data_IF_845555842429
#
_entry.id   IF_845555842429
#
_cell.length_a   1.000
_cell.length_b   1.000
_cell.length_c   1.000
_cell.angle_alpha   90.00
_cell.angle_beta   90.00
_cell.angle_gamma   90.00
#
_symmetry.space_group_name_H-M   'P 1'
#
loop_
_entity.id
_entity.type
_entity.pdbx_description
1 polymer ?
#
# COMPACT_ATOMS: atom_id res chain seq x y z
N UNK A 1 25.46 4.68 6.62
CA UNK A 1 24.54 4.75 5.09
C UNK A 1 24.56 3.13 5.24
N UNK A 2 23.66 2.72 5.77
CA UNK A 2 23.07 1.05 5.68
C UNK A 2 22.58 1.05 4.69
N UNK A 3 22.82 -0.17 3.66
CA UNK A 3 21.82 0.08 2.55
C UNK A 3 20.84 -0.96 2.28
N UNK A 4 19.41 -0.56 1.69
CA UNK A 4 18.44 -0.65 2.09
C UNK A 4 17.90 -1.67 1.07
N UNK A 5 18.08 -3.05 1.05
CA UNK A 5 16.94 -4.19 0.30
C UNK A 5 15.42 -4.24 0.77
N UNK A 6 14.81 -4.02 0.03
CA UNK A 6 13.15 -4.24 0.33
C UNK A 6 13.48 -5.88 -0.27
N UNK A 7 13.59 -6.63 -0.20
CA UNK A 7 13.35 -8.04 -0.44
C UNK A 7 11.62 -8.24 0.01
N UNK A 8 10.68 -8.27 -0.60
CA UNK A 8 9.42 -8.70 -0.52
C UNK A 8 9.43 -9.96 -1.92
N UNK A 9 9.61 -10.99 -1.12
CA UNK A 9 9.69 -12.26 -1.59
C UNK A 9 8.26 -13.20 -1.29
N UNK A 10 7.97 -13.76 -1.94
CA UNK A 10 6.70 -15.12 -1.27
C UNK A 10 6.98 -15.69 -0.08
N UNK A 11 6.05 -15.33 1.00
CA UNK A 11 6.39 -16.08 2.22
C UNK A 11 7.56 -15.36 2.91
N UNK A 12 7.88 -14.57 2.95
CA UNK A 12 9.24 -13.46 3.46
C UNK A 12 8.53 -11.94 4.19
N UNK A 13 8.79 -11.72 5.57
CA UNK A 13 8.17 -11.15 6.17
C UNK A 13 9.23 -9.77 5.46
N UNK A 14 8.02 -9.03 5.49
CA UNK A 14 8.36 -7.27 4.56
C UNK A 14 8.89 -6.33 5.94
N UNK A 15 9.65 -5.69 5.79
CA UNK A 15 9.74 -4.38 6.43
C UNK A 15 8.96 -3.01 5.80
N UNK A 16 8.29 -2.53 6.42
CA UNK A 16 7.17 -1.27 6.00
C UNK A 16 7.94 -0.18 6.54
N UNK A 17 7.95 0.86 5.64
CA UNK A 17 8.15 1.76 5.87
C UNK A 17 7.23 2.93 5.78
N UNK A 18 6.46 3.65 6.95
CA UNK A 18 5.18 4.49 6.37
C UNK A 18 5.70 6.01 7.56
N UNK A 19 4.47 6.68 6.89
CA UNK A 19 4.29 8.65 7.75
C UNK A 19 3.99 7.94 8.94
N UNK A 20 4.63 8.86 9.93
CA UNK A 20 4.49 8.69 11.53
C UNK A 20 2.70 9.25 10.89
N UNK A 21 1.43 8.24 12.05
CA UNK A 21 0.79 8.67 12.30
C UNK A 21 -0.03 8.60 13.30
N UNK A 22 -0.15 9.84 14.26
CA UNK A 22 -0.42 9.94 15.43
C UNK A 22 -1.71 9.11 16.21
N UNK A 23 -2.43 8.47 15.05
CA UNK A 23 -3.74 7.85 16.00
C UNK A 23 -2.75 5.87 15.95
N UNK A 24 -1.93 5.50 15.54
CA UNK A 24 -1.53 4.37 15.23
C UNK A 24 0.26 4.39 16.65
N UNK A 25 -0.53 4.26 17.82
CA UNK A 25 0.02 3.55 19.19
C UNK A 25 1.23 2.57 18.56
N UNK A 26 1.59 2.00 19.54
CA UNK A 26 2.70 1.54 19.05
C UNK A 26 2.35 -0.38 19.37
N UNK A 27 1.33 -0.40 20.38
CA UNK A 27 0.24 -1.79 20.28
C UNK A 27 -0.41 -1.71 19.00
N UNK A 28 -1.22 -0.80 18.40
CA UNK A 28 -1.64 -0.86 17.52
C UNK A 28 -1.09 -1.15 16.13
N UNK A 29 0.47 -1.00 16.07
CA UNK A 29 1.23 -1.18 15.45
C UNK A 29 2.03 -2.54 15.70
N UNK A 30 2.12 -3.09 16.86
CA UNK A 30 2.68 -4.58 16.91
C UNK A 30 1.34 -5.82 16.50
N UNK A 31 -0.21 -4.95 16.52
CA UNK A 31 -1.30 -6.11 16.42
C UNK A 31 -1.74 -6.13 14.70
N UNK A 32 -1.13 -4.75 14.09
CA UNK A 32 -1.04 -5.17 12.62
C UNK A 32 -0.15 -5.86 11.85
N UNK A 33 1.13 -5.83 12.83
CA UNK A 33 2.34 -6.82 12.08
C UNK A 33 2.04 -8.33 11.77
N UNK A 34 1.27 -8.70 13.71
CA UNK A 34 1.04 -10.01 13.68
C UNK A 34 -0.40 -10.55 12.71
N UNK A 35 -1.20 -9.33 12.38
CA UNK A 35 -2.52 -9.89 11.41
C UNK A 35 -2.02 -9.64 9.82
N UNK A 36 -1.11 -8.87 9.84
CA UNK A 36 -1.08 -8.64 8.20
C UNK A 36 0.30 -9.35 7.67
N UNK A 37 0.85 -10.04 8.30
CA UNK A 37 2.57 -10.94 7.86
C UNK A 37 4.09 -9.63 7.18
N UNK A 38 3.22 -8.41 8.39
CA UNK A 38 4.18 -7.51 7.98
C UNK A 38 5.54 -7.77 9.02
N UNK A 39 6.91 -8.12 8.86
CA UNK A 39 7.70 -8.41 9.63
C UNK A 39 8.11 -7.48 10.56
N UNK A 40 8.13 -5.66 9.71
CA UNK A 40 8.54 -4.79 11.15
C UNK A 40 7.64 -3.81 10.26
N UNK A 41 7.26 -2.81 10.89
CA UNK A 41 6.30 -1.31 10.76
C UNK A 41 7.47 -0.12 11.14
N UNK A 42 7.89 0.53 10.38
CA UNK A 42 8.99 1.62 10.80
C UNK A 42 8.32 3.01 10.24
N UNK A 43 7.73 4.03 11.78
CA UNK A 43 6.72 5.08 11.51
C UNK A 43 7.88 6.18 11.53
N UNK A 44 8.23 6.75 10.20
CA UNK A 44 9.54 8.05 10.25
C UNK A 44 8.47 9.14 9.91
N UNK A 45 9.21 10.57 9.83
CA UNK A 45 8.94 11.73 9.72
C UNK A 45 8.78 11.86 8.54
N UNK A 46 8.06 12.32 7.48
CA UNK A 46 8.00 12.58 6.21
C UNK A 46 8.81 13.55 5.59
N UNK A 47 9.33 14.47 6.97
CA UNK A 47 10.22 15.67 6.27
C UNK A 47 11.76 15.39 6.27
N UNK A 48 11.92 14.14 7.50
CA UNK A 48 13.54 13.67 7.44
C UNK A 48 13.43 12.46 6.82
N UNK A 49 12.57 12.25 6.24
CA UNK A 49 12.63 10.61 5.11
C UNK A 49 11.80 10.83 3.76
N UNK A 50 12.29 11.64 2.71
CA UNK A 50 11.88 12.00 1.67
C UNK A 50 11.09 11.20 0.83
N UNK A 51 11.45 9.75 1.03
CA UNK A 51 10.43 8.52 0.09
C UNK A 51 9.26 8.46 0.59
N UNK A 52 8.65 8.28 1.78
CA UNK A 52 7.87 8.88 1.77
C UNK A 52 6.42 9.63 1.14
N UNK A 53 6.69 10.93 1.06
CA UNK A 53 6.41 11.85 0.23
C UNK A 53 5.56 10.95 -1.09
N UNK A 54 6.52 10.20 -2.04
CA UNK A 54 6.12 10.22 -3.22
C UNK A 54 5.32 8.81 -3.20
N UNK A 55 5.55 8.08 -2.16
CA UNK A 55 5.16 6.80 -1.72
C UNK A 55 3.80 7.20 -1.40
N UNK A 56 3.57 8.01 -0.16
CA UNK A 56 2.27 8.51 -0.32
C UNK A 56 1.35 9.27 -1.13
N UNK A 57 2.18 9.57 -1.75
CA UNK A 57 1.50 10.14 -3.06
C UNK A 57 0.73 9.22 -4.15
N UNK A 58 1.61 8.36 -4.43
CA UNK A 58 1.09 7.27 -6.05
C UNK A 58 0.24 6.60 -4.87
N UNK A 59 0.01 5.89 -3.46
CA UNK A 59 -1.24 5.44 -3.07
C UNK A 59 -2.14 5.94 -2.81
N UNK A 60 -2.19 7.34 -2.69
CA UNK A 60 -3.59 8.35 -3.08
C UNK A 60 -3.44 8.09 -4.45
N UNK A 61 -3.03 8.27 -5.16
CA UNK A 61 -3.51 8.45 -6.71
C UNK A 61 -4.05 7.00 -6.99
N UNK A 62 -3.14 5.76 -6.53
CA UNK A 62 -4.27 4.34 -6.71
C UNK A 62 -5.33 4.32 -5.63
N UNK A 63 -5.11 5.00 -4.73
CA UNK A 63 -6.53 4.71 -4.02
C UNK A 63 -7.79 5.27 -4.86
N UNK A 64 -7.14 7.05 -5.35
CA UNK A 64 -8.92 7.50 -6.24
C UNK A 64 -9.13 6.84 -7.29
N UNK A 65 -8.21 6.31 -8.22
CA UNK A 65 -8.74 5.76 -9.18
C UNK A 65 -9.43 4.71 -8.90
N UNK A 66 -9.04 3.44 -8.23
CA UNK A 66 -9.97 2.26 -7.39
C UNK A 66 -11.06 3.04 -7.20
N UNK A 67 -10.87 4.34 -6.27
CA UNK A 67 -12.53 4.45 -5.71
C UNK A 67 -13.67 4.85 -6.65
N UNK A 68 -12.98 5.45 -7.93
CA UNK A 68 -13.59 5.84 -9.10
C UNK A 68 -14.49 4.92 -9.98
N UNK A 69 -13.60 4.00 -10.50
CA UNK A 69 -13.67 2.44 -10.34
C UNK A 69 -15.28 1.99 -10.13
N UNK A 70 -14.90 1.87 -8.92
CA UNK A 70 -15.81 1.17 -7.87
C UNK A 70 -17.10 1.88 -7.54
N UNK A 71 -17.04 3.22 -7.90
CA UNK A 71 -18.31 4.43 -7.47
C UNK A 71 -18.88 4.20 -9.14
N UNK A 72 -18.40 3.78 -10.17
CA UNK A 72 -19.09 3.77 -11.33
C UNK A 72 -18.72 4.96 -12.54
N UNK A 73 -17.22 5.49 -12.23
CA UNK A 73 -16.94 6.47 -12.39
C UNK A 73 -15.18 6.82 -13.14
N UNK A 74 -15.20 5.09 -13.12
CA UNK A 74 -13.45 5.20 -13.59
C UNK A 74 -13.56 5.34 -14.78
N UNK A 75 -11.94 5.30 -15.11
CA UNK A 75 -11.35 6.07 -16.19
C UNK A 75 -10.52 5.19 -16.66
N UNK A 76 -10.54 4.56 -17.99
CA UNK A 76 -9.82 3.13 -18.10
C UNK A 76 -8.50 3.24 -18.56
N UNK A 77 -8.04 4.41 -19.00
CA UNK A 77 -6.68 4.72 -19.09
C UNK A 77 -6.18 4.69 -18.44
N UNK A 78 -6.66 5.67 -16.99
CA UNK A 78 -6.02 5.50 -15.90
C UNK A 78 -5.72 4.51 -14.78
N UNK A 79 -6.97 3.54 -14.96
CA UNK A 79 -6.60 2.26 -14.50
C UNK A 79 -5.87 1.45 -15.41
N UNK A 80 -5.66 1.40 -16.50
CA UNK A 80 -5.04 0.62 -17.45
C UNK A 80 -3.35 1.46 -16.96
N UNK A 81 -3.05 2.58 -17.11
CA UNK A 81 -1.75 2.87 -16.63
C UNK A 81 -1.35 2.49 -15.13
N UNK A 82 -2.21 2.50 -14.22
CA UNK A 82 -1.85 1.91 -12.58
C UNK A 82 -1.22 0.46 -12.88
N UNK A 83 -2.41 -0.32 -13.48
CA UNK A 83 -2.24 -1.81 -13.27
C UNK A 83 -0.88 -2.66 -13.34
N UNK A 84 0.38 -2.14 -14.13
CA UNK A 84 1.65 -2.67 -14.46
C UNK A 84 2.18 -2.39 -12.92
N UNK A 85 2.06 -1.24 -11.88
CA UNK A 85 2.03 -1.36 -10.56
C UNK A 85 1.65 -2.19 -9.28
N UNK A 86 0.60 -3.13 -9.74
CA UNK A 86 -0.09 -3.57 -9.02
C UNK A 86 -0.21 -4.84 -8.95
N UNK A 87 0.46 -5.91 -7.71
CA UNK A 87 0.35 -7.02 -7.54
C UNK A 87 -0.88 -7.95 -7.71
N UNK A 88 -1.35 -9.17 -8.89
CA UNK A 88 -3.05 -9.54 -9.29
C UNK A 88 -3.06 -9.99 -7.51
N UNK A 89 -2.58 -10.05 -6.96
CA UNK A 89 -2.43 -11.00 -5.50
C UNK A 89 -2.55 -9.93 -4.48
N UNK A 90 -2.46 -8.85 -4.49
CA UNK A 90 -2.72 -7.60 -3.86
C UNK A 90 -4.67 -8.10 -2.85
N UNK A 91 -3.93 -7.51 -1.28
CA UNK A 91 -5.15 -7.99 -1.08
C UNK A 91 -6.40 -6.97 -0.88
N UNK A 92 -7.56 -6.84 -1.11
CA UNK A 92 -8.33 -5.98 -1.52
C UNK A 92 -9.85 -6.24 0.02
N UNK A 93 -10.38 -4.85 -0.02
CA UNK A 93 -11.09 -4.71 1.63
C UNK A 93 -12.21 -6.28 1.29
N UNK A 94 -12.75 -6.47 0.46
CA UNK A 94 -13.99 -7.19 0.07
C UNK A 94 -13.97 -7.71 -1.50
N UNK A 95 -14.84 -8.63 -1.43
CA UNK A 95 -15.46 -9.67 -2.62
C UNK A 95 -15.49 -8.97 -3.70
N UNK A 96 -16.63 -7.98 -3.71
CA UNK A 96 -16.82 -6.74 -4.75
C UNK A 96 -16.01 -5.89 -5.44
N UNK A 97 -15.13 -5.30 -4.28
CA UNK A 97 -14.00 -4.75 -4.75
C UNK A 97 -12.89 -5.18 -5.25
N UNK A 98 -12.76 -6.47 -5.23
CA UNK A 98 -11.65 -7.32 -5.94
C UNK A 98 -12.41 -7.66 -6.73
N UNK A 99 -13.74 -8.30 -7.33
CA UNK A 99 -14.28 -8.43 -8.97
C UNK A 99 -14.22 -7.35 -9.92
N UNK A 100 -14.25 -6.35 -9.52
CA UNK A 100 -14.10 -5.21 -10.08
C UNK A 100 -13.14 -4.45 -10.25
N UNK A 101 -12.17 -4.75 -9.66
CA UNK A 101 -10.90 -4.50 -10.05
C UNK A 101 -9.61 -5.28 -10.50
N UNK A 102 -10.12 -6.48 -10.42
CA UNK A 102 -9.08 -7.65 -10.77
C UNK A 102 -9.00 -7.89 -12.60
N UNK A 103 -9.38 -6.33 -13.35
CA UNK A 103 -9.48 -6.90 -14.61
C UNK A 103 -8.58 -7.29 -15.44
N UNK A 104 -8.62 -8.37 -16.12
CA UNK A 104 -8.12 -8.63 -16.97
C UNK A 104 -7.06 -8.50 -17.77
#
# INVERSE_FOLDING_TARGET
MVGWEVVAAPGRPVALIHDRQSVLTEQRVARLCGTAGVGSLVLVNSLDDPRVQPADFLAGVARKIASDELNGRGDAVLTSLLRPYVDPGSVRGDERSRARLAHR
#
